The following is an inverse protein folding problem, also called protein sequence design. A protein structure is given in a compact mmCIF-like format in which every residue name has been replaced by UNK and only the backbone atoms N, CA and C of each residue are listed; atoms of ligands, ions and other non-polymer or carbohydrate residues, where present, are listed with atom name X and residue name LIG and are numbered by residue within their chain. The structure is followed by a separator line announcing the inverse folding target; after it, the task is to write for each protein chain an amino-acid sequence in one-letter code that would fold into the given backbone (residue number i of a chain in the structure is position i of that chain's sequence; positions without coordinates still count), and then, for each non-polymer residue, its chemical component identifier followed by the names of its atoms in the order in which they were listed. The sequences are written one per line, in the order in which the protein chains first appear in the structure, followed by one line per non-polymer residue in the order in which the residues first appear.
data_IF_344887129060
#
_entry.id   IF_344887129060
#
_cell.length_a   1.000
_cell.length_b   1.000
_cell.length_c   1.000
_cell.angle_alpha   90.00
_cell.angle_beta   90.00
_cell.angle_gamma   90.00
#
_symmetry.space_group_name_H-M   'P 1'
#
loop_
_entity.id
_entity.type
_entity.pdbx_description
1 polymer ?
#
# COMPACT_ATOMS: atom_id res chain seq x y z
N UNK A 1 -9.14 10.84 -22.46
CA UNK A 1 -8.21 10.06 -22.11
C UNK A 1 -8.38 9.20 -21.49
N UNK A 2 -7.53 8.20 -21.03
CA UNK A 2 -7.39 7.11 -19.92
C UNK A 2 -6.31 7.74 -19.08
N UNK A 3 -6.92 7.52 -17.48
CA UNK A 3 -5.93 8.00 -16.31
C UNK A 3 -4.43 7.27 -16.51
N UNK A 4 -3.59 7.53 -15.87
CA UNK A 4 -2.09 7.29 -15.71
C UNK A 4 -2.61 5.86 -14.89
N UNK A 5 -1.31 4.77 -15.00
CA UNK A 5 -1.89 3.75 -13.84
C UNK A 5 -0.97 3.95 -12.48
N UNK A 6 -1.74 3.70 -11.81
CA UNK A 6 -1.35 4.16 -10.41
C UNK A 6 -1.08 2.64 -9.24
N UNK A 7 0.27 2.70 -8.64
CA UNK A 7 0.42 1.67 -8.23
C UNK A 7 0.84 2.29 -6.49
N UNK A 8 -0.03 1.49 -5.86
CA UNK A 8 -0.61 1.67 -4.01
C UNK A 8 0.25 0.76 -3.79
N UNK A 9 1.30 0.93 -2.69
CA UNK A 9 2.04 0.04 -2.04
C UNK A 9 1.51 -0.29 -0.70
N UNK A 10 1.57 -1.32 -0.30
CA UNK A 10 0.91 -2.04 0.17
C UNK A 10 1.68 -1.56 1.83
N UNK A 11 1.47 -2.14 3.27
CA UNK A 11 2.66 -1.41 4.33
C UNK A 11 3.93 -2.22 4.13
N UNK A 12 3.41 -3.74 3.88
CA UNK A 12 4.68 -4.71 3.92
C UNK A 12 6.03 -4.46 2.41
N UNK A 13 5.04 -3.85 1.50
CA UNK A 13 6.34 -3.57 0.67
C UNK A 13 6.51 -1.87 0.96
N UNK A 14 5.68 -0.97 1.26
CA UNK A 14 6.67 -0.06 1.94
C UNK A 14 7.66 0.09 2.47
N UNK A 15 7.55 -0.53 3.56
CA UNK A 15 8.20 -1.36 4.96
C UNK A 15 9.64 -2.37 4.09
N UNK A 16 9.61 -2.84 2.90
CA UNK A 16 10.82 -3.49 2.24
C UNK A 16 11.96 -2.45 1.79
N UNK A 17 10.79 -1.48 1.00
CA UNK A 17 11.60 -0.34 0.32
C UNK A 17 12.36 0.68 1.03
N UNK A 18 12.42 1.15 2.66
CA UNK A 18 12.98 1.58 3.52
C UNK A 18 14.00 1.13 4.38
N UNK A 19 13.64 -0.46 4.18
CA UNK A 19 14.88 -1.05 4.41
C UNK A 19 15.62 -1.40 3.81
N UNK A 20 15.29 -0.96 2.74
CA UNK A 20 16.75 -1.16 1.29
C UNK A 20 16.75 -3.02 0.96
N UNK A 21 15.46 -3.28 0.71
CA UNK A 21 15.58 -5.02 0.83
C UNK A 21 15.10 -5.10 -1.14
N UNK A 22 15.99 -6.15 -1.32
CA UNK A 22 16.35 -6.51 -2.87
C UNK A 22 16.43 -6.14 -4.14
N UNK A 23 17.42 -6.63 -4.99
CA UNK A 23 17.55 -5.78 -6.19
C UNK A 23 16.43 -5.94 -6.78
N UNK A 24 15.15 -7.17 -7.22
CA UNK A 24 14.41 -7.56 -7.76
C UNK A 24 12.93 -6.04 -7.73
N UNK A 25 13.06 -5.97 -6.07
CA UNK A 25 12.05 -4.84 -5.82
C UNK A 25 12.62 -3.05 -6.43
N UNK A 26 13.95 -3.61 -6.34
CA UNK A 26 14.83 -2.02 -6.77
C UNK A 26 14.89 -1.46 -8.14
N UNK A 27 14.52 -2.92 -8.64
CA UNK A 27 14.58 -2.77 -10.54
C UNK A 27 13.38 -2.10 -11.14
N UNK A 28 12.01 -3.13 -10.46
CA UNK A 28 10.73 -2.49 -10.23
C UNK A 28 10.64 -1.19 -10.42
N UNK A 29 11.48 -0.41 -9.37
CA UNK A 29 10.86 1.03 -8.43
C UNK A 29 11.62 2.00 -9.44
N UNK A 30 12.91 1.82 -10.02
CA UNK A 30 13.47 2.13 -11.74
C UNK A 30 12.99 2.21 -12.82
N UNK A 31 11.85 1.22 -12.87
CA UNK A 31 10.93 0.99 -14.10
C UNK A 31 10.09 2.08 -14.11
N UNK A 32 9.78 2.43 -12.77
CA UNK A 32 7.96 3.04 -12.24
C UNK A 32 8.24 4.20 -12.32
N UNK A 33 7.77 5.37 -13.04
CA UNK A 33 7.60 6.96 -12.72
C UNK A 33 7.06 6.60 -11.08
N UNK A 34 7.85 8.20 -10.57
CA UNK A 34 7.35 8.32 -9.43
C UNK A 34 6.08 8.88 -9.00
N UNK A 35 5.60 9.69 -9.84
CA UNK A 35 4.76 10.06 -10.01
C UNK A 35 3.37 8.68 -9.99
N UNK A 36 3.43 8.01 -10.43
CA UNK A 36 2.70 6.73 -10.61
C UNK A 36 2.57 5.56 -9.03
N UNK A 37 3.54 6.38 -8.20
CA UNK A 37 3.63 5.57 -6.98
C UNK A 37 2.89 6.26 -6.25
N UNK A 38 1.95 5.62 -5.26
CA UNK A 38 1.41 6.33 -4.30
C UNK A 38 1.51 4.89 -3.00
N UNK A 39 1.11 5.76 -1.94
CA UNK A 39 0.39 4.82 -0.58
C UNK A 39 -0.61 5.65 0.10
N UNK A 40 -1.80 4.48 0.21
CA UNK A 40 -2.40 5.47 1.53
C UNK A 40 -2.29 5.83 2.47
N UNK A 41 -2.89 7.15 3.39
CA UNK A 41 -2.72 7.90 4.67
C UNK A 41 -2.56 6.86 6.07
N UNK A 42 -3.82 5.58 5.39
CA UNK A 42 -3.25 4.22 6.15
C UNK A 42 -1.90 3.80 6.31
N UNK A 43 -1.10 3.75 5.38
CA UNK A 43 -0.07 3.13 5.09
C UNK A 43 1.04 3.98 6.17
N UNK A 44 0.68 5.36 5.87
CA UNK A 44 2.13 6.64 6.17
C UNK A 44 1.41 6.03 7.57
N UNK A 45 0.66 6.25 8.60
CA UNK A 45 0.18 5.73 9.57
C UNK A 45 1.12 4.79 10.29
N UNK A 46 1.10 3.74 9.43
CA UNK A 46 1.32 2.59 10.17
C UNK A 46 3.48 3.09 10.25
N UNK A 47 3.92 3.03 9.18
CA UNK A 47 4.97 3.72 9.43
C UNK A 47 5.48 4.35 9.98
N UNK A 48 4.80 6.02 10.64
CA UNK A 48 4.85 6.67 11.54
C UNK A 48 4.68 6.09 12.52
N UNK A 49 3.95 4.97 12.98
CA UNK A 49 3.91 4.19 14.14
C UNK A 49 5.00 3.21 14.23
N UNK A 50 5.58 2.71 13.42
CA UNK A 50 6.81 2.14 13.60
C UNK A 50 7.73 3.09 14.01
N UNK A 51 7.98 4.53 13.46
CA UNK A 51 9.19 4.78 13.71
C UNK A 51 8.56 5.64 15.36
N UNK A 52 7.63 6.08 15.71
CA UNK A 52 6.92 6.39 16.86
C UNK A 52 7.73 4.95 18.31
N UNK A 53 7.67 4.21 17.92
CA UNK A 53 8.12 3.09 18.72
C UNK A 53 9.74 2.97 18.62
N UNK A 54 9.88 3.78 17.77
CA UNK A 54 11.79 3.49 18.06
C UNK A 54 12.25 5.09 17.54
N UNK A 55 11.81 5.68 18.53
CA UNK A 55 12.83 7.17 18.40
C UNK A 55 13.93 7.45 18.60
N UNK A 56 14.91 6.36 19.09
CA UNK A 56 16.32 6.76 18.50
C UNK A 56 16.91 6.12 17.38
N UNK A 57 16.05 5.55 16.39
CA UNK A 57 16.42 5.04 15.05
C UNK A 57 16.21 5.86 13.80
N UNK A 58 17.50 7.01 14.37
CA UNK A 58 17.65 8.84 13.31
C UNK A 58 17.67 8.48 11.80
N UNK A 59 18.49 7.19 11.70
CA UNK A 59 18.29 6.83 9.98
C UNK A 59 17.27 6.26 9.66
N UNK A 60 16.25 5.24 10.43
CA UNK A 60 15.30 4.96 9.36
C UNK A 60 13.92 6.16 9.73
N UNK A 61 14.73 7.26 10.73
CA UNK A 61 13.02 7.93 10.84
C UNK A 61 13.47 8.85 9.53
N UNK A 62 14.83 9.51 9.28
CA UNK A 62 15.58 9.98 8.14
C UNK A 62 14.53 9.56 6.68
N UNK A 63 14.51 8.22 6.58
CA UNK A 63 15.04 7.05 5.15
C UNK A 63 13.10 7.49 5.56
N UNK A 64 11.95 6.72 6.20
CA UNK A 64 10.79 6.96 6.34
C UNK A 64 10.13 8.11 5.92
N UNK A 65 10.70 9.68 6.17
CA UNK A 65 10.31 10.84 6.14
C UNK A 65 10.67 11.24 4.14
N UNK A 66 11.93 11.13 3.88
CA UNK A 66 12.07 11.51 2.63
C UNK A 66 11.27 9.95 1.82
N UNK A 67 10.81 8.50 2.19
CA UNK A 67 10.23 8.55 1.07
C UNK A 67 9.00 8.68 1.01
N UNK A 68 7.83 9.30 2.12
CA UNK A 68 6.85 9.71 2.16
C UNK A 68 6.74 11.08 1.55
N UNK A 69 7.88 11.82 1.22
CA UNK A 69 8.19 12.64 0.64
C UNK A 69 8.48 12.94 -0.93
N UNK A 70 8.92 11.61 -1.28
CA UNK A 70 8.60 11.79 -2.94
C UNK A 70 7.40 11.04 -3.47
N UNK A 71 6.48 10.14 -2.87
CA UNK A 71 5.31 9.65 -3.57
C UNK A 71 3.99 10.63 -3.04
N UNK A 72 3.23 9.86 -4.01
CA UNK A 72 1.85 10.68 -3.11
C UNK A 72 1.20 9.62 -1.86
N UNK A 73 0.62 10.41 -1.43
CA UNK A 73 0.03 10.15 0.33
C UNK A 73 -1.18 10.49 -0.40
N UNK A 74 -2.56 9.79 -0.41
CA UNK A 74 -3.71 9.38 -0.62
C UNK A 74 -4.48 9.54 0.45
N UNK A 75 -5.64 10.48 0.86
CA UNK A 75 -6.58 10.64 1.86
C UNK A 75 -6.83 9.42 1.92
N UNK A 76 -7.14 8.70 2.83
CA UNK A 76 -8.21 7.63 2.66
C UNK A 76 -9.83 8.60 3.53
N UNK A 77 -10.50 8.67 2.19
CA UNK A 77 -11.72 9.29 2.52
C UNK A 77 -12.90 8.74 2.12
N UNK A 78 -14.18 9.61 2.30
CA UNK A 78 -15.20 9.09 2.06
C UNK A 78 -15.84 7.95 0.84
N UNK A 79 -15.05 7.95 -0.97
CA UNK A 79 -14.88 7.06 -1.63
C UNK A 79 -14.47 5.74 -0.94
N UNK A 80 -13.15 5.83 -0.37
CA UNK A 80 -12.43 4.69 0.23
C UNK A 80 -13.62 4.22 1.80
N UNK A 81 -14.64 4.92 1.91
CA UNK A 81 -15.05 4.59 3.10
C UNK A 81 -16.17 3.51 2.48
N UNK A 82 -16.62 4.49 1.54
CA UNK A 82 -17.67 3.47 0.98
C UNK A 82 -17.44 1.70 0.19
N UNK A 83 -16.37 2.06 -0.53
CA UNK A 83 -15.52 0.58 -0.69
C UNK A 83 -15.57 0.27 0.24
N UNK A 84 -14.80 0.51 1.63
CA UNK A 84 -14.19 -0.31 2.87
C UNK A 84 -15.74 -1.62 3.79
N UNK A 85 -17.12 -0.85 3.79
CA UNK A 85 -18.04 -0.77 3.89
C UNK A 85 -18.56 -2.32 3.37
N UNK A 86 -18.62 -2.06 1.79
CA UNK A 86 -19.25 -3.33 0.83
C UNK A 86 -18.40 -3.87 1.04
N UNK A 87 -17.07 -4.13 0.67
CA UNK A 87 -15.70 -5.04 0.35
C UNK A 87 -15.67 -5.74 1.94
N UNK A 88 -15.73 -5.29 2.90
CA UNK A 88 -15.87 -5.94 4.47
C UNK A 88 -16.89 -6.80 4.46
N UNK A 89 -18.13 -6.44 4.13
CA UNK A 89 -19.33 -7.41 3.95
C UNK A 89 -19.27 -8.52 3.33
N UNK A 90 -19.03 -8.44 2.06
CA UNK A 90 -18.33 -9.70 1.10
C UNK A 90 -17.49 -10.57 1.90
N UNK A 91 -16.37 -9.96 1.45
CA UNK A 91 -15.56 -10.42 2.58
C UNK A 91 -15.65 -11.73 3.94
N UNK A 92 -16.47 -11.06 4.62
CA UNK A 92 -17.11 -11.65 5.70
C UNK A 92 -18.07 -12.77 5.29
N UNK A 93 -18.91 -12.00 4.51
CA UNK A 93 -20.11 -13.09 4.06
C UNK A 93 -19.31 -14.52 3.20
N UNK A 94 -18.20 -14.34 2.81
CA UNK A 94 -17.81 -15.58 1.78
C UNK A 94 -16.74 -15.99 2.67
N UNK A 95 -16.71 -15.59 3.94
CA UNK A 95 -15.51 -16.67 5.32
C UNK A 95 -14.54 -16.30 4.73
N UNK A 96 -13.85 -15.35 3.83
CA UNK A 96 -12.54 -14.94 3.50
C UNK A 96 -12.12 -13.62 4.11
N UNK A 97 -12.21 -12.96 5.40
CA UNK A 97 -11.97 -12.28 5.94
C UNK A 97 -10.69 -12.11 5.73
N UNK A 98 -10.39 -10.22 5.53
CA UNK A 98 -8.52 -9.69 5.89
C UNK A 98 -8.75 -9.05 6.98
N UNK A 99 -7.44 -8.86 7.71
CA UNK A 99 -6.97 -8.27 8.62
C UNK A 99 -7.63 -6.77 8.23
N UNK A 100 -7.53 -6.13 9.20
CA UNK A 100 -8.47 -4.62 9.35
C UNK A 100 -7.93 -3.76 8.79
N UNK A 101 -6.49 -3.57 8.50
CA UNK A 101 -5.48 -2.62 8.39
C UNK A 101 -5.82 -2.70 6.57
N UNK A 102 -5.35 -4.01 6.62
CA UNK A 102 -5.52 -4.79 4.83
C UNK A 102 -6.59 -4.39 4.05
N UNK A 103 -7.48 -4.41 5.23
CA UNK A 103 -8.90 -4.33 4.57
C UNK A 103 -8.99 -2.85 3.98
N UNK A 104 -8.63 -1.92 4.99
CA UNK A 104 -8.85 -0.44 4.62
C UNK A 104 -7.83 -0.13 2.96
N UNK A 105 -6.86 -0.17 3.31
CA UNK A 105 -5.73 -0.62 2.39
C UNK A 105 -6.29 -0.89 1.04
N UNK A 106 -6.83 -2.42 0.71
CA UNK A 106 -7.30 -2.72 -0.66
C UNK A 106 -8.80 -1.91 -1.14
N UNK A 107 -9.55 -1.31 0.17
CA UNK A 107 -10.54 -0.41 -0.36
C UNK A 107 -10.21 0.79 -0.66
N UNK A 108 -9.30 1.02 -0.15
CA UNK A 108 -8.34 2.75 -1.07
C UNK A 108 -8.04 2.33 -2.24
N UNK A 109 -7.59 1.34 -2.72
CA UNK A 109 -7.13 1.08 -4.00
C UNK A 109 -8.18 0.64 -5.06
N UNK A 110 -9.01 0.17 -4.51
CA UNK A 110 -10.26 0.08 -5.31
C UNK A 110 -10.86 1.52 -5.66
N UNK A 111 -11.09 2.52 -4.74
CA UNK A 111 -11.33 3.44 -4.74
C UNK A 111 -11.15 4.62 -5.37
N UNK A 112 -9.54 4.24 -5.95
CA UNK A 112 -8.80 5.13 -6.98
C UNK A 112 -8.52 4.42 -8.49
N UNK A 113 -8.65 3.17 -8.51
CA UNK A 113 -8.52 2.51 -9.47
C UNK A 113 -7.05 2.22 -9.25
N UNK A 114 -6.24 1.99 -8.63
CA UNK A 114 -4.98 1.62 -8.36
C UNK A 114 -4.92 -0.11 -8.45
N UNK A 115 -3.92 -0.64 -8.91
CA UNK A 115 -2.47 -1.62 -8.70
C UNK A 115 -2.30 -1.44 -7.45
N UNK A 116 -3.06 -2.98 -6.65
CA UNK A 116 -2.11 -2.76 -4.76
C UNK A 116 -1.21 -3.46 -5.70
N UNK A 117 0.45 -3.43 -5.02
CA UNK A 117 1.59 -3.87 -5.13
C UNK A 117 1.75 -4.35 -3.68
N UNK A 118 1.53 -5.81 -3.31
CA UNK A 118 1.45 -6.83 -2.68
C UNK A 118 2.52 -7.74 -2.51
N UNK A 119 3.32 -7.83 -1.56
CA UNK A 119 3.35 -9.71 -1.60
C UNK A 119 2.65 -10.97 -0.17
N UNK A 120 1.45 -10.50 -0.12
CA UNK A 120 0.71 -10.92 0.74
C UNK A 120 -0.66 -11.86 -0.47
N UNK A 121 -0.40 -13.00 -0.48
CA UNK A 121 -1.29 -13.67 -1.17
C UNK A 121 -3.07 -13.47 -0.91
N UNK A 122 -3.35 -12.97 0.23
CA UNK A 122 -4.62 -12.92 1.27
C UNK A 122 -5.37 -11.70 0.31
N UNK A 123 -4.25 -10.98 -0.76
CA UNK A 123 -5.15 -9.69 -1.32
C UNK A 123 -6.12 -10.45 -2.55
N UNK A 124 -5.26 -11.57 -3.26
CA UNK A 124 -5.97 -12.51 -3.98
C UNK A 124 -7.49 -12.50 -3.72
N UNK A 125 -7.98 -12.79 -2.42
CA UNK A 125 -9.67 -12.83 -2.15
C UNK A 125 -10.29 -11.48 -2.47
N UNK A 126 -9.71 -10.42 -2.80
CA UNK A 126 -10.56 -9.22 -2.71
C UNK A 126 -11.17 -9.52 -4.65
N UNK A 127 -12.41 -9.27 -4.37
CA UNK A 127 -12.70 -8.95 -6.20
C UNK A 127 -12.41 -7.35 -6.40
N UNK A 128 -12.05 -7.82 -7.82
CA UNK A 128 -11.57 -6.75 -8.95
C UNK A 128 -10.38 -6.06 -8.85
N UNK A 129 -9.73 -6.61 -7.37
CA UNK A 129 -8.58 -5.85 -7.44
C UNK A 129 -7.41 -6.31 -8.07
N UNK A 130 -7.10 -5.40 -8.62
CA UNK A 130 -5.48 -5.96 -8.92
C UNK A 130 -4.31 -5.69 -8.80
N UNK A 131 -3.87 -7.25 -8.50
CA UNK A 131 -2.53 -7.21 -7.35
C UNK A 131 -1.06 -7.24 -8.45
N UNK A 132 0.00 -7.03 -8.29
CA UNK A 132 1.00 -7.73 -8.11
C UNK A 132 2.00 -7.17 -7.41
N UNK A 133 3.44 -8.56 -7.38
CA UNK A 133 4.42 -8.88 -6.59
C UNK A 133 5.57 -8.24 -6.79
N UNK A 134 6.00 -6.97 -6.42
CA UNK A 134 7.57 -6.65 -7.38
C UNK A 134 8.40 -6.89 -6.23
N UNK A 135 8.07 -8.07 -5.44
CA UNK A 135 9.24 -8.57 -4.31
C UNK A 135 9.51 -10.04 -4.60
N UNK A 136 8.26 -10.44 -5.73
CA UNK A 136 8.56 -12.30 -5.62
C UNK A 136 10.48 -12.21 -6.28
N UNK A 137 10.55 -13.27 -5.97
CA UNK A 137 11.84 -14.25 -6.10
C UNK A 137 11.40 -15.02 -7.02
#
# INVERSE_FOLDING_TARGET
MAAATRYMLDTNMASYIVRGSGPALAARLVAVPMAQLCVSSVTEGELLYGLARRPSATALHTVVQEFLRRLDVLAWDSAAARRYGALRAALEAAGTPLGNLDTLIAAHALSVGAILVTNDRAFARVPALVVENWGAS
#
